data_IF_887266933457
#
_entry.id   IF_887266933457
#
_cell.length_a   1.000
_cell.length_b   1.000
_cell.length_c   1.000
_cell.angle_alpha   90.00
_cell.angle_beta   90.00
_cell.angle_gamma   90.00
#
_symmetry.space_group_name_H-M   'P 1'
#
loop_
_entity.id
_entity.type
_entity.pdbx_description
1 polymer ?
#
# COMPACT_ATOMS: atom_id res chain seq x y z
N UNK A 1 -7.21 -0.52 40.92
CA UNK A 1 -7.81 -2.00 40.50
C UNK A 1 -6.76 -2.86 39.65
N UNK A 2 -5.93 -3.41 40.96
CA UNK A 2 -4.53 -3.71 39.90
C UNK A 2 -5.43 -4.75 38.32
N UNK A 3 -4.74 -5.25 36.96
CA UNK A 3 -5.61 -5.72 36.13
C UNK A 3 -4.18 -6.74 35.72
N UNK A 4 -3.97 -7.78 36.46
CA UNK A 4 -2.93 -8.52 36.40
C UNK A 4 -3.26 -9.36 34.63
N UNK A 5 -2.57 -8.94 33.51
CA UNK A 5 -2.19 -9.97 32.47
C UNK A 5 -1.21 -11.16 32.68
N UNK A 6 -2.00 -12.31 32.36
CA UNK A 6 -1.49 -13.12 31.97
C UNK A 6 -1.35 -14.08 31.19
N UNK A 7 0.62 -13.87 31.41
CA UNK A 7 1.15 -14.04 30.09
C UNK A 7 1.63 -16.14 30.31
N UNK A 8 0.85 -16.70 29.42
CA UNK A 8 1.82 -17.97 29.33
C UNK A 8 2.80 -18.47 28.70
N UNK A 9 3.88 -18.47 29.36
CA UNK A 9 5.37 -19.17 28.36
C UNK A 9 5.32 -20.56 28.29
N UNK A 10 5.49 -21.26 27.36
CA UNK A 10 5.82 -22.61 27.26
C UNK A 10 7.24 -23.16 27.42
N UNK A 11 7.55 -23.72 28.38
CA UNK A 11 8.95 -24.58 28.55
C UNK A 11 8.50 -26.10 27.97
N UNK A 12 9.30 -26.67 27.73
CA UNK A 12 9.96 -28.02 27.33
C UNK A 12 10.80 -28.76 27.96
N UNK A 13 10.12 -29.23 28.98
CA UNK A 13 10.87 -30.55 30.19
C UNK A 13 10.76 -31.89 29.31
N UNK A 14 11.76 -32.65 30.13
CA UNK A 14 12.36 -33.66 29.28
C UNK A 14 12.12 -34.55 30.50
N UNK A 15 12.13 -36.02 30.44
CA UNK A 15 12.57 -36.59 31.52
C UNK A 15 14.02 -37.22 31.91
N UNK A 16 14.64 -37.48 32.38
CA UNK A 16 15.83 -37.61 33.15
C UNK A 16 16.38 -39.26 32.47
N UNK A 17 16.20 -39.31 31.76
CA UNK A 17 16.71 -40.62 31.00
C UNK A 17 17.27 -40.39 30.14
N UNK A 18 18.80 -40.46 29.99
CA UNK A 18 19.69 -40.46 28.94
C UNK A 18 19.26 -41.25 28.06
N UNK A 19 18.72 -40.89 26.69
CA UNK A 19 18.14 -41.34 25.67
C UNK A 19 19.03 -42.19 24.77
N UNK A 20 18.96 -43.40 24.58
CA UNK A 20 19.87 -45.04 23.34
C UNK A 20 18.77 -45.56 23.71
N UNK A 21 19.71 -46.81 22.75
CA UNK A 21 18.89 -47.69 22.17
C UNK A 21 18.33 -48.42 22.79
N UNK A 22 16.82 -48.88 22.78
CA UNK A 22 15.97 -49.47 23.97
C UNK A 22 15.25 -48.03 25.03
N UNK A 23 15.98 -47.17 25.40
CA UNK A 23 15.58 -46.06 26.42
C UNK A 23 14.79 -44.89 25.55
N UNK A 24 13.21 -45.00 25.36
CA UNK A 24 12.58 -43.37 24.98
C UNK A 24 12.86 -42.30 25.86
N UNK A 25 13.15 -41.09 25.16
CA UNK A 25 13.08 -39.89 26.28
C UNK A 25 11.94 -39.28 25.72
N UNK A 26 10.99 -38.81 26.68
CA UNK A 26 9.90 -38.46 26.11
C UNK A 26 10.03 -36.93 26.86
N UNK A 27 9.61 -35.99 25.86
CA UNK A 27 9.30 -34.39 26.17
C UNK A 27 7.94 -34.19 25.95
N UNK A 28 7.72 -33.26 26.73
CA UNK A 28 6.10 -32.99 27.09
C UNK A 28 6.34 -31.36 27.59
N UNK A 29 5.47 -30.42 26.86
CA UNK A 29 5.30 -28.64 27.01
C UNK A 29 4.21 -28.98 28.29
N UNK A 30 4.95 -27.83 29.08
CA UNK A 30 4.48 -27.04 30.36
C UNK A 30 4.20 -26.00 30.56
N UNK A 31 3.30 -25.62 30.42
CA UNK A 31 2.94 -23.42 30.82
C UNK A 31 2.76 -23.49 32.44
N UNK A 32 3.69 -22.86 32.76
CA UNK A 32 3.77 -22.26 34.09
C UNK A 32 3.23 -20.99 33.34
N UNK A 33 2.37 -20.46 34.37
CA UNK A 33 1.28 -18.92 34.53
C UNK A 33 2.16 -17.78 35.21
N UNK A 34 2.82 -17.47 34.47
CA UNK A 34 4.04 -16.33 35.46
C UNK A 34 2.86 -14.31 35.84
N UNK A 35 2.84 -14.48 37.30
CA UNK A 35 2.29 -12.85 37.33
C UNK A 35 3.20 -12.21 36.85
N UNK A 36 3.47 -11.64 36.21
CA UNK A 36 4.33 -10.50 35.76
C UNK A 36 3.82 -9.41 36.75
N UNK A 37 4.61 -8.73 37.78
CA UNK A 37 3.75 -7.57 38.49
C UNK A 37 4.76 -6.47 36.83
N UNK A 38 2.98 -5.86 37.08
CA UNK A 38 3.03 -4.72 35.62
C UNK A 38 3.64 -3.71 37.12
N UNK A 39 4.88 -3.53 36.96
CA UNK A 39 5.85 -2.33 37.37
C UNK A 39 4.54 -0.89 36.64
N UNK A 40 4.09 -0.08 37.59
CA UNK A 40 3.32 0.95 37.30
C UNK A 40 3.79 2.22 36.45
N UNK A 41 5.47 1.51 36.20
CA UNK A 41 5.87 2.97 36.21
C UNK A 41 6.47 2.55 34.18
N UNK A 42 5.85 1.91 33.58
CA UNK A 42 5.74 2.44 32.19
C UNK A 42 4.56 3.21 31.85
N UNK A 43 4.93 4.60 31.70
CA UNK A 43 4.38 5.40 31.02
C UNK A 43 4.12 4.75 29.95
N UNK A 44 3.03 4.11 29.13
CA UNK A 44 2.49 3.20 28.12
C UNK A 44 2.63 4.59 27.21
N UNK A 45 3.72 4.62 25.98
CA UNK A 45 4.09 5.91 24.75
C UNK A 45 3.15 4.99 23.68
N UNK A 46 1.57 5.75 24.10
CA UNK A 46 0.55 5.88 23.32
C UNK A 46 0.35 6.83 22.47
N UNK A 47 0.90 8.11 23.29
CA UNK A 47 1.19 9.05 22.51
C UNK A 47 1.56 9.55 21.66
N UNK A 48 2.88 8.57 20.96
CA UNK A 48 3.42 8.67 19.81
C UNK A 48 2.89 6.94 19.00
N UNK A 49 1.89 6.34 18.80
CA UNK A 49 1.56 5.75 18.38
C UNK A 49 0.13 6.12 17.17
N UNK A 50 -0.18 5.64 16.49
CA UNK A 50 -1.24 5.84 15.35
C UNK A 50 -1.71 4.47 15.49
N UNK A 51 -3.29 4.49 15.06
CA UNK A 51 -3.84 3.22 14.63
C UNK A 51 -4.39 3.92 13.64
N UNK A 52 -4.58 2.67 12.61
CA UNK A 52 -5.02 3.02 11.09
C UNK A 52 -6.32 1.89 11.59
N UNK A 53 -7.20 2.52 10.78
CA UNK A 53 -8.51 1.43 10.50
C UNK A 53 -8.40 1.60 9.11
N UNK A 54 -9.07 0.35 8.32
CA UNK A 54 -9.17 0.12 7.10
C UNK A 54 -10.73 0.62 6.58
N UNK A 55 -10.97 1.46 6.24
CA UNK A 55 -12.31 1.55 4.96
C UNK A 55 -12.99 0.21 4.60
N UNK A 56 -14.18 0.26 4.47
CA UNK A 56 -14.67 -0.59 3.63
C UNK A 56 -14.86 -0.43 2.40
N UNK A 57 -14.30 -1.28 1.25
CA UNK A 57 -14.14 -0.66 0.09
C UNK A 57 -14.86 -0.59 -0.77
N UNK A 58 -16.68 -1.03 -0.73
CA UNK A 58 -18.01 -1.05 -0.82
C UNK A 58 -18.11 0.91 -0.87
N UNK A 59 -17.56 1.62 0.58
CA UNK A 59 -17.78 3.31 0.55
C UNK A 59 -17.44 3.85 -0.10
N UNK A 60 -16.09 3.87 -0.92
CA UNK A 60 -15.17 4.63 -1.51
C UNK A 60 -16.25 4.91 -3.08
N UNK A 61 -16.37 5.32 -3.78
CA UNK A 61 -17.14 6.06 -4.62
C UNK A 61 -16.05 5.94 -6.02
N UNK A 62 -15.88 4.64 -6.84
CA UNK A 62 -15.39 4.61 -7.62
C UNK A 62 -15.74 5.25 -9.30
N UNK A 63 -15.04 5.69 -10.23
CA UNK A 63 -15.12 6.59 -11.10
C UNK A 63 -16.23 5.26 -12.24
N UNK A 64 -17.01 5.72 -13.15
CA UNK A 64 -18.20 4.79 -13.99
C UNK A 64 -17.22 3.47 -14.55
N UNK A 65 -16.26 3.78 -14.80
CA UNK A 65 -15.10 2.78 -15.49
C UNK A 65 -15.13 1.65 -14.51
N UNK A 66 -14.17 2.09 -13.92
CA UNK A 66 -13.61 1.16 -12.89
C UNK A 66 -14.89 0.58 -12.00
N UNK A 67 -15.89 1.05 -11.89
CA UNK A 67 -16.95 0.63 -11.05
C UNK A 67 -17.66 -0.77 -11.77
N UNK A 68 -17.16 -0.79 -13.03
CA UNK A 68 -17.88 -2.35 -13.65
C UNK A 68 -16.63 -3.15 -13.56
N UNK A 69 -15.63 -2.63 -13.71
CA UNK A 69 -14.13 -3.70 -13.85
C UNK A 69 -13.88 -4.19 -11.81
N UNK A 70 -14.36 -3.34 -10.79
CA UNK A 70 -13.75 -3.45 -9.26
C UNK A 70 -15.44 -3.58 -8.79
N UNK A 71 -15.92 -5.16 -8.89
CA UNK A 71 -16.95 -5.28 -8.15
C UNK A 71 -16.96 -5.23 -6.90
N UNK A 72 -17.59 -4.05 -5.92
CA UNK A 72 -17.27 -4.20 -4.67
C UNK A 72 -16.26 -3.30 -4.21
N UNK A 73 -15.46 -2.90 -4.81
CA UNK A 73 -14.17 -1.77 -4.85
C UNK A 73 -13.13 -3.46 -4.67
N UNK A 74 -13.21 -4.42 -5.34
CA UNK A 74 -12.29 -5.42 -4.95
C UNK A 74 -12.24 -6.33 -6.49
N UNK A 75 -10.76 -6.21 -7.12
CA UNK A 75 -10.69 -7.07 -8.10
C UNK A 75 -9.39 -8.32 -8.13
N UNK A 76 -9.97 -9.18 -8.30
CA UNK A 76 -8.74 -10.91 -8.40
C UNK A 76 -7.78 -10.50 -9.74
N UNK A 77 -6.24 -10.56 -9.31
CA UNK A 77 -5.92 -10.27 -10.85
C UNK A 77 -5.59 -11.23 -12.04
N UNK A 78 -6.27 -12.19 -11.10
CA UNK A 78 -6.24 -13.91 -12.15
C UNK A 78 -7.68 -13.94 -12.49
N UNK A 79 -8.46 -13.23 -12.35
CA UNK A 79 -9.77 -12.72 -13.19
C UNK A 79 -9.84 -12.92 -14.05
N UNK A 80 -10.40 -12.86 -15.25
CA UNK A 80 -10.61 -12.43 -16.45
C UNK A 80 -11.01 -10.89 -17.10
N UNK A 81 -11.54 -10.35 -15.78
CA UNK A 81 -12.00 -8.84 -15.74
C UNK A 81 -10.09 -8.23 -15.46
N UNK A 82 -9.62 -8.88 -14.29
CA UNK A 82 -8.28 -8.66 -13.87
C UNK A 82 -7.05 -8.91 -14.73
N UNK A 83 -7.07 -9.86 -15.75
CA UNK A 83 -6.43 -10.06 -16.94
C UNK A 83 -6.96 -8.68 -17.92
N UNK A 84 -7.85 -8.79 -18.18
CA UNK A 84 -8.24 -7.72 -18.98
C UNK A 84 -8.00 -5.89 -19.02
N UNK A 85 -8.16 -5.61 -17.22
CA UNK A 85 -7.84 -4.76 -17.14
C UNK A 85 -5.66 -4.36 -17.25
N UNK A 86 -5.19 -5.42 -16.72
CA UNK A 86 -3.61 -5.52 -16.68
C UNK A 86 -3.19 -5.29 -18.30
N UNK A 87 -3.98 -6.04 -19.10
CA UNK A 87 -3.92 -6.42 -20.79
C UNK A 87 -3.89 -4.70 -21.08
N UNK A 88 -5.11 -4.23 -20.72
CA UNK A 88 -5.63 -2.49 -21.22
C UNK A 88 -4.82 -1.28 -20.71
N UNK A 89 -4.07 -1.91 -19.57
CA UNK A 89 -2.95 -1.01 -19.17
C UNK A 89 -1.91 -1.03 -19.57
N UNK A 90 -1.17 -2.18 -19.63
CA UNK A 90 0.13 -2.61 -20.69
C UNK A 90 -0.23 -2.04 -22.15
N UNK A 91 -0.95 -2.71 -22.79
CA UNK A 91 -1.12 -2.34 -24.15
C UNK A 91 -1.47 -0.94 -24.36
N UNK A 92 -1.82 0.03 -23.53
CA UNK A 92 -2.06 1.41 -23.68
C UNK A 92 -0.67 2.08 -23.45
N UNK A 93 0.03 1.61 -22.87
CA UNK A 93 1.91 2.29 -22.59
C UNK A 93 2.46 1.32 -23.93
N UNK A 94 2.39 0.46 -24.46
CA UNK A 94 2.97 0.06 -25.40
C UNK A 94 2.42 0.38 -27.00
N UNK A 95 1.38 0.98 -27.21
CA UNK A 95 0.97 1.65 -27.66
C UNK A 95 0.83 2.59 -28.15
N UNK A 96 1.21 3.79 -26.81
CA UNK A 96 1.73 5.21 -27.11
C UNK A 96 3.15 5.07 -27.58
N UNK A 97 3.81 4.19 -26.73
CA UNK A 97 5.45 4.29 -27.32
C UNK A 97 5.42 3.74 -29.00
N UNK A 98 4.40 3.06 -29.05
CA UNK A 98 4.26 2.73 -30.85
C UNK A 98 3.80 3.90 -31.51
N UNK A 99 2.34 4.92 -31.01
CA UNK A 99 2.00 5.98 -31.20
C UNK A 99 3.06 7.22 -31.88
N UNK A 100 4.21 7.08 -30.29
CA UNK A 100 5.35 8.14 -30.77
C UNK A 100 6.27 7.60 -31.85
N UNK A 101 7.12 6.17 -31.46
CA UNK A 101 7.88 5.55 -32.76
C UNK A 101 7.60 5.69 -34.31
N UNK A 102 5.74 5.58 -34.57
CA UNK A 102 5.02 5.75 -35.90
C UNK A 102 4.86 7.77 -35.95
N UNK A 103 5.40 7.96 -35.08
CA UNK A 103 5.27 10.13 -35.33
C UNK A 103 6.47 10.53 -36.28
N UNK A 104 7.40 9.78 -35.22
CA UNK A 104 8.82 10.04 -35.43
C UNK A 104 8.95 9.63 -36.97
N UNK A 105 9.08 8.05 -36.82
CA UNK A 105 8.75 7.52 -38.86
C UNK A 105 8.32 8.59 -39.80
N UNK A 106 6.86 9.11 -39.51
CA UNK A 106 6.56 10.42 -40.70
C UNK A 106 7.03 11.41 -40.47
N UNK A 107 7.74 12.07 -39.65
CA UNK A 107 8.64 13.31 -39.38
C UNK A 107 10.16 13.08 -40.41
N UNK A 108 10.26 12.10 -40.48
CA UNK A 108 11.78 11.35 -40.71
C UNK A 108 11.64 11.83 -42.40
N UNK A 109 10.31 11.32 -42.67
CA UNK A 109 9.94 10.90 -44.14
C UNK A 109 9.81 11.61 -45.17
N UNK A 110 9.12 13.14 -44.33
CA UNK A 110 8.86 14.39 -44.64
C UNK A 110 10.38 14.90 -45.50
N UNK A 111 10.92 15.21 -46.30
CA UNK A 111 11.98 15.58 -46.99
C UNK A 111 11.91 17.43 -46.77
N UNK A 112 10.82 18.05 -46.03
CA UNK A 112 10.04 19.27 -45.52
C UNK A 112 11.71 19.29 -44.77
N UNK A 113 12.03 21.11 -44.98
CA UNK A 113 12.87 21.64 -43.49
C UNK A 113 11.96 21.88 -41.85
N UNK A 114 12.14 21.06 -41.23
CA UNK A 114 11.92 20.76 -40.16
C UNK A 114 11.07 22.61 -39.67
N UNK A 115 9.82 22.66 -39.32
CA UNK A 115 8.26 23.69 -39.35
C UNK A 115 8.84 23.97 -37.91
N UNK A 116 8.77 25.51 -38.05
CA UNK A 116 8.59 25.53 -36.23
C UNK A 116 7.36 25.05 -35.51
N UNK A 117 6.70 24.95 -36.37
CA UNK A 117 5.56 24.16 -35.91
C UNK A 117 5.59 22.78 -35.55
N UNK A 118 5.88 21.50 -35.96
CA UNK A 118 6.85 20.59 -35.88
C UNK A 118 7.54 20.85 -34.69
N UNK A 119 8.59 21.27 -34.21
CA UNK A 119 9.28 21.61 -33.66
C UNK A 119 8.48 21.63 -31.94
N UNK A 120 7.18 22.45 -32.18
CA UNK A 120 5.81 22.69 -30.98
C UNK A 120 5.49 21.22 -31.27
N UNK A 121 4.72 20.44 -31.99
CA UNK A 121 4.51 19.33 -31.84
C UNK A 121 4.84 18.33 -31.18
N UNK A 122 5.96 17.93 -31.10
CA UNK A 122 7.25 17.00 -30.97
C UNK A 122 7.81 17.73 -29.14
N UNK A 123 7.81 18.66 -28.96
CA UNK A 123 7.80 19.27 -27.59
C UNK A 123 6.69 18.88 -27.01
N UNK A 124 5.47 19.17 -27.39
CA UNK A 124 4.56 18.98 -26.77
C UNK A 124 4.30 17.28 -26.41
N UNK A 125 4.51 16.71 -27.55
CA UNK A 125 4.12 15.49 -27.48
C UNK A 125 5.16 14.61 -26.29
N UNK A 126 6.41 15.61 -26.42
CA UNK A 126 7.27 14.89 -25.84
C UNK A 126 7.04 15.13 -24.05
N UNK A 127 6.89 16.27 -23.89
CA UNK A 127 5.96 16.91 -22.47
C UNK A 127 4.73 15.86 -22.11
N UNK A 128 4.10 15.94 -22.91
CA UNK A 128 2.25 14.96 -22.38
C UNK A 128 3.10 13.66 -21.92
N UNK A 129 3.82 12.78 -23.15
CA UNK A 129 4.25 11.74 -22.52
C UNK A 129 5.22 11.14 -21.17
N UNK A 130 6.30 12.44 -20.96
CA UNK A 130 6.69 12.57 -19.60
C UNK A 130 5.70 12.39 -18.77
N UNK A 131 4.61 13.15 -18.73
CA UNK A 131 3.40 13.72 -17.97
C UNK A 131 3.08 12.11 -17.37
N UNK A 132 2.40 12.02 -18.47
CA UNK A 132 1.91 10.35 -18.61
C UNK A 132 2.50 9.17 -18.13
N UNK A 133 3.74 8.99 -18.14
CA UNK A 133 4.97 8.08 -17.49
C UNK A 133 4.89 8.35 -16.58
N UNK A 134 5.11 9.47 -15.59
CA UNK A 134 5.70 9.73 -14.34
C UNK A 134 4.52 9.69 -13.65
N UNK A 135 2.71 10.05 -13.93
CA UNK A 135 1.98 10.44 -13.49
C UNK A 135 1.07 8.96 -13.40
N UNK A 136 1.09 7.99 -14.77
CA UNK A 136 0.22 7.04 -14.71
C UNK A 136 0.80 5.51 -14.30
N UNK A 137 2.69 5.69 -15.63
CA UNK A 137 2.93 4.39 -15.68
C UNK A 137 3.77 4.07 -14.43
N UNK A 138 4.77 5.04 -13.86
CA UNK A 138 5.22 4.80 -12.42
C UNK A 138 4.29 4.06 -11.50
N UNK A 139 3.53 4.67 -11.09
CA UNK A 139 2.76 4.74 -9.74
C UNK A 139 2.44 2.97 -9.83
N UNK A 140 1.39 2.62 -10.97
CA UNK A 140 1.43 1.80 -11.42
C UNK A 140 2.11 0.08 -11.35
N UNK A 141 3.46 0.92 -11.96
CA UNK A 141 4.72 0.06 -11.84
C UNK A 141 4.99 -0.53 -10.51
N UNK A 142 5.35 0.42 -9.85
CA UNK A 142 5.24 0.25 -8.34
C UNK A 142 4.02 -0.75 -7.64
N UNK A 143 3.10 -0.63 -8.13
CA UNK A 143 1.44 -1.34 -7.42
C UNK A 143 2.17 -3.02 -6.54
N UNK A 144 3.15 -3.74 -7.42
CA UNK A 144 3.27 -5.23 -6.65
C UNK A 144 4.25 -5.47 -5.77
N UNK A 145 5.50 -4.45 -6.09
CA UNK A 145 6.49 -4.02 -4.98
C UNK A 145 5.74 -3.27 -3.40
N UNK A 146 5.38 -2.39 -4.01
CA UNK A 146 4.92 -1.24 -2.88
C UNK A 146 3.68 -2.05 -1.84
N UNK A 147 2.68 -2.38 -2.53
CA UNK A 147 1.69 -3.50 -2.08
C UNK A 147 0.73 -2.42 -1.89
N UNK A 148 0.92 -1.22 -1.41
CA UNK A 148 -0.51 0.19 -1.09
C UNK A 148 0.66 0.94 -1.72
N UNK A 149 -0.29 1.97 -2.35
CA UNK A 149 -0.46 3.42 -3.19
C UNK A 149 -0.95 4.15 -2.73
N UNK A 150 -1.34 5.13 -3.26
CA UNK A 150 -2.11 5.96 -3.95
C UNK A 150 -2.86 5.90 -4.61
N UNK A 151 -4.14 5.78 -4.70
CA UNK A 151 -5.35 5.50 -5.96
C UNK A 151 -4.93 6.57 -6.93
N UNK A 152 -5.14 6.24 -8.16
CA UNK A 152 -4.91 7.59 -8.96
C UNK A 152 -5.96 7.82 -9.29
N UNK A 153 -6.08 9.39 -9.87
CA UNK A 153 -7.06 10.39 -10.16
C UNK A 153 -8.27 9.86 -10.89
N UNK A 154 -8.10 9.35 -11.84
CA UNK A 154 -8.10 8.37 -12.92
C UNK A 154 -9.31 7.36 -12.04
N UNK A 155 -9.36 6.55 -11.10
CA UNK A 155 -9.75 5.75 -10.42
C UNK A 155 -11.14 5.85 -10.02
N UNK A 156 -10.75 6.92 -8.88
CA UNK A 156 -11.64 7.52 -7.88
C UNK A 156 -12.54 8.33 -8.43
N UNK A 157 -13.58 8.87 -8.18
CA UNK A 157 -15.00 9.82 -8.49
C UNK A 157 -13.92 11.14 -7.70
N UNK A 158 -14.32 11.99 -8.91
CA UNK A 158 -14.15 13.60 -8.30
C UNK A 158 -14.97 13.94 -7.22
N UNK A 159 -16.14 13.20 -6.69
CA UNK A 159 -16.30 13.75 -5.12
C UNK A 159 -15.53 12.81 -3.88
N UNK A 160 -14.55 11.87 -4.61
CA UNK A 160 -13.98 11.60 -3.24
C UNK A 160 -12.37 12.40 -3.15
N UNK A 161 -11.83 12.79 -2.37
CA UNK A 161 -10.75 13.30 -2.06
C UNK A 161 -9.36 12.43 -2.17
N UNK A 162 -9.57 11.07 -1.70
CA UNK A 162 -8.15 10.50 -1.50
C UNK A 162 -8.85 8.64 -1.28
N UNK A 163 -8.33 7.86 -1.91
CA UNK A 163 -8.03 6.74 -1.66
C UNK A 163 -7.19 5.67 -1.75
N UNK A 164 -6.61 4.55 -1.36
CA UNK A 164 -5.15 4.06 -1.61
C UNK A 164 -5.67 2.82 -2.44
N UNK A 165 -4.67 2.26 -2.80
CA UNK A 165 -5.51 0.81 -3.74
C UNK A 165 -4.02 -0.07 -2.63
N UNK A 166 -4.43 -1.33 -2.74
CA UNK A 166 -4.07 -2.03 -1.66
C UNK A 166 -4.23 -3.83 -2.53
N UNK A 167 -2.33 -4.35 -2.97
CA UNK A 167 -2.38 -5.46 -3.00
C UNK A 167 -2.30 -6.31 -2.03
N UNK A 168 -3.48 -7.50 -1.78
CA UNK A 168 -2.88 -8.72 -1.14
C UNK A 168 -3.21 -9.97 -1.41
N UNK A 169 -3.56 -11.12 -0.37
CA UNK A 169 -3.14 -12.36 -0.94
C UNK A 169 -4.60 -12.88 0.01
N UNK A 170 -5.63 -13.46 -0.67
CA UNK A 170 -6.31 -13.72 0.29
C UNK A 170 -6.25 -15.23 0.76
N UNK A 171 -6.88 -16.06 1.89
CA UNK A 171 -6.50 -17.31 2.12
C UNK A 171 -6.58 -17.89 1.14
N UNK A 172 -7.19 -18.17 -0.17
CA UNK A 172 -7.39 -19.08 -1.19
C UNK A 172 -5.46 -18.65 -1.85
N UNK A 173 -4.96 -17.83 -1.16
CA UNK A 173 -3.51 -17.46 -2.39
C UNK A 173 -3.84 -16.76 -3.78
N UNK A 174 -4.97 -16.33 -3.89
CA UNK A 174 -5.32 -15.36 -5.34
C UNK A 174 -4.72 -13.97 -4.38
N UNK A 175 -4.17 -13.46 -5.72
CA UNK A 175 -3.70 -11.98 -5.70
C UNK A 175 -4.87 -10.91 -6.05
N UNK A 176 -5.51 -10.36 -4.56
CA UNK A 176 -6.68 -9.23 -5.02
C UNK A 176 -6.39 -7.64 -5.09
N UNK A 177 -6.22 -7.23 -5.85
CA UNK A 177 -6.33 -5.82 -5.77
C UNK A 177 -7.55 -4.99 -4.99
N UNK A 178 -7.43 -4.25 -4.19
CA UNK A 178 -8.70 -3.45 -3.53
C UNK A 178 -8.19 -2.25 -3.53
N UNK A 179 -9.44 -0.99 -3.58
CA UNK A 179 -9.62 0.16 -3.34
C UNK A 179 -10.03 0.36 -1.64
N UNK A 180 -9.13 0.88 -1.15
CA UNK A 180 -9.30 1.19 0.07
C UNK A 180 -9.23 2.85 0.81
N UNK A 181 -9.11 3.16 2.01
CA UNK A 181 -8.92 4.33 2.22
C UNK A 181 -7.95 3.64 3.97
N UNK A 182 -7.25 4.08 4.05
CA UNK A 182 -6.60 4.28 5.80
C UNK A 182 -6.62 5.53 6.08
N UNK A 183 -7.26 4.96 7.24
CA UNK A 183 -7.97 6.59 8.40
C UNK A 183 -7.09 6.41 9.66
N UNK A 184 -6.00 7.01 10.48
CA UNK A 184 -6.07 6.93 12.16
C UNK A 184 -6.55 8.11 12.42
N UNK A 185 -6.65 8.21 13.89
CA UNK A 185 -6.23 9.41 14.81
C UNK A 185 -5.45 9.71 15.05
N UNK A 186 -4.93 11.37 15.04
CA UNK A 186 -3.67 11.75 15.54
C UNK A 186 -3.56 11.68 17.09
N UNK A 187 -2.65 10.81 17.93
CA UNK A 187 -2.81 11.37 19.32
C UNK A 187 -2.57 12.36 19.55
N UNK A 188 -1.51 13.43 18.88
CA UNK A 188 -1.64 14.70 19.72
C UNK A 188 -2.32 15.70 19.20
N UNK A 189 -3.21 15.83 18.19
CA UNK A 189 -4.49 17.12 18.11
C UNK A 189 -5.72 16.38 17.70
N UNK A 190 -6.18 15.16 17.67
CA UNK A 190 -7.11 13.96 17.59
C UNK A 190 -7.65 14.42 16.23
N UNK A 191 -7.06 15.13 15.18
CA UNK A 191 -7.18 14.73 13.90
C UNK A 191 -7.49 13.87 13.01
N UNK A 192 -8.03 13.53 11.69
CA UNK A 192 -7.50 12.35 10.78
C UNK A 192 -6.21 12.55 10.86
N UNK A 193 -5.63 11.55 10.41
CA UNK A 193 -4.29 10.83 9.81
C UNK A 193 -4.11 10.10 8.23
N UNK A 194 -4.21 10.98 7.71
CA UNK A 194 -3.95 9.98 6.35
C UNK A 194 -3.03 9.79 5.51
N UNK A 195 -3.11 8.37 4.69
CA UNK A 195 -1.69 8.56 3.79
C UNK A 195 -1.38 9.39 2.75
N UNK A 196 0.06 9.70 2.84
CA UNK A 196 0.76 10.43 1.61
C UNK A 196 2.09 9.60 1.33
N UNK A 197 2.14 10.41 0.20
CA UNK A 197 3.71 10.08 -0.63
C UNK A 197 4.92 10.86 0.76
N UNK A 198 5.57 9.62 1.29
CA UNK A 198 6.85 10.00 1.77
C UNK A 198 7.82 11.27 0.93
N UNK A 199 8.70 11.63 1.83
CA UNK A 199 9.38 12.54 1.10
C UNK A 199 11.04 11.38 0.77
N UNK A 200 11.50 11.81 0.21
CA UNK A 200 12.83 11.22 0.05
C UNK A 200 14.23 10.54 1.29
N UNK A 201 13.62 11.75 2.48
CA UNK A 201 14.22 11.45 3.91
C UNK A 201 14.01 9.79 4.61
N UNK A 202 12.61 9.85 4.36
CA UNK A 202 12.03 9.14 4.72
C UNK A 202 11.73 7.83 3.91
N UNK A 203 12.28 6.70 4.33
CA UNK A 203 12.19 5.36 4.13
C UNK A 203 10.81 4.62 3.72
N UNK A 204 10.04 4.78 3.98
CA UNK A 204 8.46 3.61 3.11
C UNK A 204 8.07 5.35 2.50
N UNK A 205 7.56 4.45 1.43
CA UNK A 205 7.16 4.53 0.26
C UNK A 205 5.97 6.02 0.83
N UNK A 206 4.98 5.36 1.65
CA UNK A 206 3.56 6.09 2.10
C UNK A 206 4.33 6.28 3.64
N UNK A 207 3.59 7.07 4.29
CA UNK A 207 3.39 7.48 5.78
C UNK A 207 2.01 8.35 6.06
N UNK A 208 1.72 8.00 7.24
CA UNK A 208 0.62 8.61 7.76
C UNK A 208 1.20 10.27 7.97
N UNK A 209 -0.07 11.16 7.88
CA UNK A 209 0.31 12.71 7.69
C UNK A 209 -1.35 13.20 8.56
N UNK A 210 -0.52 14.11 9.63
CA UNK A 210 -2.24 14.21 10.30
C UNK A 210 -2.73 15.66 9.37
N UNK A 211 -4.10 15.80 8.90
CA UNK A 211 -4.89 17.04 7.99
C UNK A 211 -4.45 18.18 9.06
N UNK A 212 -4.48 18.37 10.22
CA UNK A 212 -4.39 19.83 10.50
C UNK A 212 -2.30 20.43 10.53
N UNK A 213 -1.87 19.18 10.85
CA UNK A 213 -0.63 19.35 10.63
C UNK A 213 0.61 18.30 9.95
N UNK A 214 0.81 18.69 8.65
CA UNK A 214 1.13 17.47 8.00
C UNK A 214 2.51 17.69 7.75
N UNK A 215 3.15 18.67 8.74
CA UNK A 215 4.77 19.00 8.82
C UNK A 215 5.64 18.12 9.94
N UNK A 216 4.36 18.74 10.93
CA UNK A 216 5.35 18.05 12.13
C UNK A 216 4.44 16.66 12.67
N UNK A 217 3.38 16.18 12.27
CA UNK A 217 2.67 15.01 12.75
C UNK A 217 2.67 13.81 11.75
N UNK A 218 3.98 13.26 11.82
CA UNK A 218 3.87 12.31 10.49
C UNK A 218 3.94 11.29 11.53
N UNK A 219 4.05 10.05 10.77
CA UNK A 219 3.52 8.31 11.37
C UNK A 219 4.12 7.77 10.35
N UNK A 220 5.12 6.69 10.78
CA UNK A 220 4.84 5.96 9.91
C UNK A 220 3.87 4.96 9.43
N UNK A 221 3.30 4.00 8.43
CA UNK A 221 2.45 3.18 8.44
C UNK A 221 2.67 1.84 8.16
N UNK A 222 2.37 0.62 8.22
CA UNK A 222 2.56 -0.82 8.42
C UNK A 222 0.79 -1.23 8.37
N UNK A 223 1.00 -1.75 7.09
CA UNK A 223 -0.29 -2.27 6.65
C UNK A 223 -0.92 -3.61 7.37
N UNK A 224 0.12 -4.25 7.70
CA UNK A 224 -0.28 -5.59 8.30
C UNK A 224 -0.40 -5.60 9.80
N UNK A 225 0.15 -4.53 10.58
CA UNK A 225 0.07 -4.13 12.25
C UNK A 225 -1.48 -3.35 12.38
N UNK A 226 -1.37 -2.39 11.13
CA UNK A 226 -2.66 -1.12 11.14
C UNK A 226 -1.77 -0.15 12.32
N UNK A 227 -0.64 0.14 12.51
CA UNK A 227 0.21 0.95 13.44
C UNK A 227 0.83 1.15 12.76
N UNK A 228 0.97 2.76 13.57
CA UNK A 228 2.75 4.01 13.01
C UNK A 228 3.00 4.39 13.64
N UNK A 229 4.31 4.58 14.13
CA UNK A 229 4.88 5.06 14.74
C UNK A 229 5.49 6.89 14.29
N UNK A 230 5.11 7.66 15.34
CA UNK A 230 5.56 8.70 15.06
C UNK A 230 7.06 9.10 14.10
N UNK A 231 7.14 9.54 13.39
CA UNK A 231 8.97 9.34 12.49
C UNK A 231 8.98 11.48 13.17
N UNK A 232 10.27 11.57 13.60
CA UNK A 232 11.18 12.83 14.02
C UNK A 232 11.26 12.97 12.62
#
# INVERSE_FOLDING_TARGET
MHFKSLCNKAFVNTNDTKGGKGNERIYWLEIKKFTAEVDENHETSEDNIVHYERSNPADIKLSWLYKFIFKNGELRNKSLRGLLMITVLFSSVIGWAAYVFIFSLVLVQDEQSFTSLDLFWITCLSFFSFIMFKYWAIPLWNLPEHRVIKAPMSLISFAEDHADLEMYRDKDRNQITRVTKFKGTCPICTSDVILKDGKPDQKMPLVGRCVESPFAHVYSFDRVTLKGEQLK
#
